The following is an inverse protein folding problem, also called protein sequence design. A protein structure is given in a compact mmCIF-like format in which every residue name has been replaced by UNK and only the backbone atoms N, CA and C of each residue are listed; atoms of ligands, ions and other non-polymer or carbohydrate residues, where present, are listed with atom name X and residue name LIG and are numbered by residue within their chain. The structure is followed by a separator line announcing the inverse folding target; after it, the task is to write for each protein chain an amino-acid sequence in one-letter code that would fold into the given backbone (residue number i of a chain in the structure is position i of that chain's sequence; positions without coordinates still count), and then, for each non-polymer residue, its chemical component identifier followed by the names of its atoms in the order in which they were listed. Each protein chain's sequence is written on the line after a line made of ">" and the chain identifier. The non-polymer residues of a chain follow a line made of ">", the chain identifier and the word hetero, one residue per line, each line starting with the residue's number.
data_IF_215876963327
#
_entry.id   IF_215876963327
#
_cell.length_a   1.000
_cell.length_b   1.000
_cell.length_c   1.000
_cell.angle_alpha   90.00
_cell.angle_beta   90.00
_cell.angle_gamma   90.00
#
_symmetry.space_group_name_H-M   'P 1'
#
loop_
_entity.id
_entity.type
_entity.pdbx_description
1 polymer ?
#
# COMPACT_ATOMS: atom_id res chain seq x y z
N UNK A 1 9.69 13.17 10.11
CA UNK A 1 8.48 13.14 9.28
C UNK A 1 7.85 12.22 9.65
N UNK A 2 8.39 11.06 9.83
CA UNK A 2 7.33 9.81 10.06
C UNK A 2 6.70 9.75 11.44
N UNK A 3 7.12 10.30 12.23
CA UNK A 3 6.86 10.30 13.50
C UNK A 3 5.87 11.10 13.61
N UNK A 4 5.66 12.22 13.08
CA UNK A 4 4.29 13.50 13.12
C UNK A 4 3.19 12.93 12.25
N UNK A 5 3.61 12.43 11.08
CA UNK A 5 2.54 11.45 10.92
C UNK A 5 1.96 10.56 11.54
N UNK A 6 2.67 9.89 12.39
CA UNK A 6 2.12 8.85 13.15
C UNK A 6 1.33 8.99 13.90
N UNK A 7 1.82 10.30 15.09
CA UNK A 7 0.94 11.46 15.87
C UNK A 7 -0.12 11.75 15.36
N UNK A 8 -0.08 12.48 14.28
CA UNK A 8 -1.46 12.97 13.80
C UNK A 8 -2.66 11.85 13.00
N UNK A 9 -1.36 11.15 12.80
CA UNK A 9 -2.89 9.90 12.72
C UNK A 9 -3.45 9.27 13.70
N UNK A 10 -2.86 9.16 14.72
CA UNK A 10 -3.32 8.99 16.53
C UNK A 10 -4.64 10.11 16.66
N UNK A 11 -3.88 11.16 16.61
CA UNK A 11 -4.69 11.85 16.99
C UNK A 11 -6.59 11.91 16.61
N UNK A 12 -6.00 12.18 15.00
CA UNK A 12 -7.54 11.82 14.25
C UNK A 12 -8.02 10.78 14.09
N UNK A 13 -7.78 9.70 14.74
CA UNK A 13 -8.33 8.55 14.90
C UNK A 13 -9.66 8.40 16.15
N UNK A 14 -8.77 8.96 17.08
CA UNK A 14 -8.98 9.24 18.62
C UNK A 14 -10.44 10.33 18.54
N UNK A 15 -10.30 11.35 16.82
CA UNK A 15 -11.55 12.01 17.25
C UNK A 15 -13.16 12.06 16.45
N UNK A 16 -12.31 10.79 15.41
CA UNK A 16 -13.54 10.57 14.24
C UNK A 16 -12.94 9.04 13.98
N UNK A 17 -14.34 8.38 13.54
CA UNK A 17 -14.03 6.66 13.07
C UNK A 17 -14.18 7.36 11.23
N UNK A 18 -14.03 8.12 10.13
CA UNK A 18 -14.83 7.76 9.07
C UNK A 18 -13.65 8.43 8.58
N UNK A 19 -12.81 7.03 8.04
CA UNK A 19 -11.34 7.16 7.09
C UNK A 19 -11.60 8.63 6.39
N UNK A 20 -12.63 9.03 5.48
CA UNK A 20 -11.75 9.97 4.79
C UNK A 20 -11.97 11.39 5.72
N UNK A 21 -12.45 11.42 6.48
CA UNK A 21 -12.27 12.54 7.32
C UNK A 21 -10.73 12.01 8.03
N UNK A 22 -10.79 11.30 8.68
CA UNK A 22 -9.19 11.40 9.33
C UNK A 22 -8.22 11.39 8.03
N UNK A 23 -8.17 10.79 6.79
CA UNK A 23 -6.99 11.40 5.93
C UNK A 23 -6.95 12.57 5.85
N UNK A 24 -8.18 13.28 5.35
CA UNK A 24 -8.10 14.48 5.27
C UNK A 24 -7.58 15.23 5.66
N UNK A 25 -8.30 15.56 7.53
CA UNK A 25 -7.33 15.75 9.03
C UNK A 25 -5.83 15.79 8.56
N UNK A 26 -5.59 14.56 8.65
CA UNK A 26 -3.90 13.99 8.73
C UNK A 26 -2.99 14.77 7.41
N UNK A 27 -3.98 15.35 6.40
CA UNK A 27 -3.10 16.22 5.49
C UNK A 27 -2.62 17.44 5.45
N UNK A 28 -4.24 18.08 6.26
CA UNK A 28 -4.17 19.15 6.70
C UNK A 28 -3.22 19.76 7.64
N UNK A 29 -3.29 19.07 8.74
CA UNK A 29 -1.92 19.02 9.56
C UNK A 29 -0.63 18.81 9.57
N UNK A 30 -0.48 17.54 8.32
CA UNK A 30 1.37 17.73 7.79
C UNK A 30 1.43 18.83 6.76
N UNK A 31 0.41 19.24 6.27
CA UNK A 31 0.79 20.22 5.10
C UNK A 31 0.86 21.84 6.06
N UNK A 32 0.71 22.04 7.42
CA UNK A 32 1.09 22.79 7.87
C UNK A 32 2.63 22.50 8.75
N UNK A 33 3.08 21.46 8.42
CA UNK A 33 4.82 21.35 9.13
C UNK A 33 5.53 20.67 8.62
N UNK A 34 5.11 20.37 6.86
CA UNK A 34 5.92 19.86 6.08
C UNK A 34 6.64 21.03 5.23
N UNK A 35 7.87 20.97 5.18
CA UNK A 35 9.13 22.01 4.49
C UNK A 35 8.29 21.99 2.95
N UNK A 36 8.59 23.10 2.38
CA UNK A 36 7.82 23.06 0.94
C UNK A 36 8.41 22.30 0.09
N UNK A 37 7.71 21.68 -0.73
CA UNK A 37 8.30 20.52 -1.68
C UNK A 37 8.74 19.00 -1.27
N UNK A 38 8.17 19.07 -0.27
CA UNK A 38 7.92 17.66 0.41
C UNK A 38 6.29 17.21 0.32
N UNK A 39 6.64 15.66 -0.19
CA UNK A 39 5.50 14.70 -0.24
C UNK A 39 5.25 13.78 0.33
N UNK A 40 4.06 12.99 1.02
CA UNK A 40 4.21 11.92 1.39
C UNK A 40 3.43 11.35 0.83
N UNK A 41 3.11 9.86 0.63
CA UNK A 41 2.51 9.03 0.04
C UNK A 41 1.91 8.08 0.89
N UNK A 42 0.62 8.12 1.17
CA UNK A 42 -0.08 7.18 2.51
C UNK A 42 -0.85 6.39 2.30
N UNK A 43 -1.03 5.23 2.77
CA UNK A 43 -2.47 4.76 2.86
C UNK A 43 -2.56 3.99 4.08
N UNK A 44 -3.84 4.36 4.51
CA UNK A 44 -4.95 3.74 5.81
C UNK A 44 -6.04 2.83 5.18
N UNK A 45 -6.41 1.57 6.07
CA UNK A 45 -7.38 1.26 5.92
C UNK A 45 -8.18 0.42 7.63
N UNK A 46 -9.41 0.52 7.59
CA UNK A 46 -10.26 0.30 8.53
C UNK A 46 -10.51 -1.13 8.17
N UNK A 47 -9.99 -2.01 8.95
CA UNK A 47 -10.41 -3.82 9.18
C UNK A 47 -11.71 -3.92 9.57
N UNK A 48 -13.12 -4.05 9.02
CA UNK A 48 -14.35 -5.01 10.17
C UNK A 48 -14.40 -6.24 10.30
N UNK A 49 -13.95 -7.14 11.11
CA UNK A 49 -13.45 -8.09 11.66
C UNK A 49 -15.29 -8.78 10.96
N UNK A 50 -16.72 -8.05 11.47
CA UNK A 50 -17.98 -8.84 11.55
C UNK A 50 -18.23 -8.90 9.99
N UNK A 51 -17.77 -8.34 8.93
CA UNK A 51 -18.00 -8.12 7.73
C UNK A 51 -17.46 -8.67 6.78
N UNK A 52 -15.93 -8.98 7.61
CA UNK A 52 -14.52 -9.35 6.51
C UNK A 52 -14.79 -8.40 5.45
N UNK A 53 -14.65 -6.86 5.83
CA UNK A 53 -14.59 -5.72 4.95
C UNK A 53 -13.63 -5.05 5.17
N UNK A 54 -12.64 -4.40 4.17
CA UNK A 54 -11.86 -3.16 4.81
C UNK A 54 -12.40 -1.99 3.64
N UNK A 55 -12.65 -1.02 4.99
CA UNK A 55 -12.44 0.79 4.45
C UNK A 55 -11.01 1.14 3.70
N UNK A 56 -10.87 1.36 2.44
CA UNK A 56 -9.32 1.51 1.90
C UNK A 56 -9.39 2.78 1.20
N UNK A 57 -8.10 4.06 1.94
CA UNK A 57 -7.80 5.09 1.11
C UNK A 57 -6.64 4.98 0.95
N UNK A 58 -6.16 5.71 -0.25
CA UNK A 58 -4.71 5.98 -0.08
C UNK A 58 -4.29 7.44 -0.91
N UNK A 59 -3.92 8.16 -0.34
CA UNK A 59 -3.56 9.37 -0.49
C UNK A 59 -1.92 9.02 -1.39
N UNK A 60 -2.17 8.68 -2.68
CA UNK A 60 -0.55 8.70 -3.74
C UNK A 60 0.39 7.52 -3.26
N UNK A 61 -0.23 6.73 -2.63
CA UNK A 61 0.57 5.36 -2.57
C UNK A 61 -0.53 4.48 -3.48
N UNK A 62 0.59 4.14 -4.22
CA UNK A 62 0.24 2.74 -5.26
C UNK A 62 1.32 2.02 -6.33
N UNK A 63 0.79 0.76 -7.05
CA UNK A 63 -0.41 0.45 -6.87
C UNK A 63 -0.80 0.03 -5.64
N UNK A 64 -2.23 -0.51 -5.29
CA UNK A 64 -3.43 -1.51 -4.27
C UNK A 64 -3.20 -2.99 -5.05
N UNK A 65 -2.63 -3.61 -4.04
CA UNK A 65 -2.96 -4.85 -5.22
C UNK A 65 -3.77 -5.82 -4.10
N UNK A 66 -4.71 -6.58 -4.59
CA UNK A 66 -5.90 -7.37 -4.34
C UNK A 66 -5.48 -8.52 -5.50
N UNK A 67 -5.13 -9.94 -4.60
CA UNK A 67 -5.20 -10.83 -5.39
C UNK A 67 -6.71 -11.79 -4.63
N UNK A 68 -7.05 -12.29 -5.82
CA UNK A 68 -8.88 -12.79 -5.96
C UNK A 68 -7.75 -14.22 -5.50
N UNK A 69 -8.27 -15.46 -4.36
CA UNK A 69 -8.66 -16.17 -4.90
C UNK A 69 -9.68 -17.13 -5.47
N UNK A 70 -10.65 -16.43 -6.10
CA UNK A 70 -11.84 -17.01 -6.52
C UNK A 70 -11.30 -16.99 -7.80
N UNK A 71 -10.34 -16.37 -8.68
CA UNK A 71 -10.09 -15.38 -9.53
C UNK A 71 -8.86 -16.27 -10.14
N UNK A 72 -7.82 -16.60 -9.32
CA UNK A 72 -6.53 -17.08 -9.29
C UNK A 72 -5.75 -15.53 -9.45
N UNK A 73 -6.05 -14.52 -9.43
CA UNK A 73 -6.01 -13.42 -10.16
C UNK A 73 -5.59 -11.97 -9.30
N UNK A 74 -4.59 -11.14 -9.68
CA UNK A 74 -4.49 -10.03 -8.82
C UNK A 74 -4.87 -9.19 -9.47
N UNK A 75 -5.21 -7.55 -9.09
CA UNK A 75 -6.35 -7.07 -9.87
C UNK A 75 -5.41 -5.46 -8.70
N UNK A 76 -5.25 -4.34 -9.38
CA UNK A 76 -4.36 -3.27 -9.48
C UNK A 76 -5.29 -1.99 -9.80
N UNK A 77 -5.49 -1.32 -8.54
CA UNK A 77 -5.95 -0.10 -7.87
C UNK A 77 -5.22 0.79 -7.93
N UNK A 78 -5.64 2.01 -8.23
CA UNK A 78 -4.78 3.19 -8.43
C UNK A 78 -4.57 3.55 -7.28
N UNK A 79 -4.26 4.27 -6.39
CA UNK A 79 -4.55 5.66 -5.67
C UNK A 79 -5.48 6.23 -5.38
N UNK A 80 -6.61 7.05 -4.87
CA UNK A 80 -7.37 7.90 -4.51
C UNK A 80 -8.02 8.99 -4.65
N UNK A 81 -5.84 9.70 -4.30
CA UNK A 81 -5.97 10.73 -4.47
C UNK A 81 -3.97 11.25 -4.51
N UNK A 82 -3.72 12.42 -4.53
CA UNK A 82 -2.54 13.27 -4.36
C UNK A 82 -1.92 12.80 -3.51
N UNK A 83 -0.71 12.56 -3.11
CA UNK A 83 0.00 12.25 -1.84
C UNK A 83 0.20 13.58 -1.12
N UNK A 84 -0.12 13.42 0.23
CA UNK A 84 0.02 14.61 1.48
C UNK A 84 0.83 15.70 1.09
N UNK A 85 0.27 16.74 1.49
CA UNK A 85 1.49 18.14 1.35
C UNK A 85 1.37 19.05 -0.12
N UNK A 86 0.54 18.36 -1.57
CA UNK A 86 0.41 18.99 -2.45
C UNK A 86 -0.87 20.31 -2.20
N UNK A 87 -1.93 20.01 -1.62
CA UNK A 87 -2.83 20.64 -1.33
C UNK A 87 -3.56 20.47 -0.04
N UNK A 88 -3.38 21.67 0.66
CA UNK A 88 -3.63 21.82 1.98
C UNK A 88 -5.17 21.69 2.33
N UNK A 89 -5.97 22.03 1.65
CA UNK A 89 -7.58 21.73 1.79
C UNK A 89 -8.23 20.69 0.58
N UNK A 90 -7.36 20.19 0.32
CA UNK A 90 -7.53 18.48 -0.50
C UNK A 90 -8.59 17.79 0.76
N UNK A 91 -9.64 17.32 0.05
CA UNK A 91 -10.12 16.27 0.31
C UNK A 91 -9.94 14.96 0.18
N UNK A 92 -10.01 13.66 0.66
CA UNK A 92 -9.97 12.63 0.17
C UNK A 92 -10.98 11.60 0.80
N UNK A 93 -11.58 10.94 -0.07
CA UNK A 93 -12.58 10.29 -0.47
C UNK A 93 -13.14 10.04 -1.91
N UNK A 94 -13.96 9.07 -1.74
CA UNK A 94 -14.94 8.12 -0.64
C UNK A 94 -13.52 6.97 -0.57
N UNK A 95 -13.36 6.69 0.84
CA UNK A 95 -12.96 5.29 0.80
C UNK A 95 -13.47 4.25 -0.19
N UNK A 96 -12.85 3.47 -0.54
CA UNK A 96 -12.93 2.09 -1.42
C UNK A 96 -13.61 0.67 -0.03
N UNK A 97 -14.28 0.35 -0.05
CA UNK A 97 -14.77 -0.41 0.68
C UNK A 97 -14.63 -2.08 -0.22
N UNK A 98 -13.56 -2.92 0.10
CA UNK A 98 -13.37 -4.00 -0.42
C UNK A 98 -13.35 -5.35 0.39
N UNK A 99 -14.41 -6.29 -0.15
CA UNK A 99 -14.69 -7.42 0.93
C UNK A 99 -13.50 -8.81 0.75
N UNK A 100 -12.72 -9.23 1.46
CA UNK A 100 -11.63 -10.08 1.61
C UNK A 100 -12.77 -11.63 1.45
N UNK A 101 -12.70 -12.40 0.52
CA UNK A 101 -13.47 -13.82 0.72
C UNK A 101 -12.08 -14.70 1.00
N UNK A 102 -12.25 -15.64 1.99
CA UNK A 102 -11.34 -16.94 2.11
C UNK A 102 -10.41 -16.80 1.04
N UNK A 103 -9.10 -16.85 1.42
CA UNK A 103 -7.87 -16.98 0.90
C UNK A 103 -7.25 -15.74 -0.01
N UNK A 104 -8.10 -14.34 0.07
CA UNK A 104 -7.84 -13.32 -0.54
C UNK A 104 -6.44 -12.41 0.07
N UNK A 105 -6.05 -11.71 -0.45
CA UNK A 105 -4.77 -10.89 0.13
C UNK A 105 -4.65 -9.69 -0.65
N UNK A 106 -4.71 -8.38 0.73
CA UNK A 106 -4.49 -7.33 -0.05
C UNK A 106 -2.60 -7.17 0.37
N UNK A 107 -2.32 -6.70 -0.73
CA UNK A 107 -1.00 -6.50 -0.89
C UNK A 107 -0.58 -5.01 -1.25
N UNK A 108 0.08 -4.01 -0.17
CA UNK A 108 0.59 -2.77 -0.31
C UNK A 108 1.82 -2.50 -0.05
N UNK A 109 2.70 -2.01 -1.07
CA UNK A 109 4.16 -2.00 -1.73
C UNK A 109 4.44 -1.06 -1.74
N UNK A 110 6.05 0.06 -1.58
CA UNK A 110 6.67 0.68 -2.40
C UNK A 110 7.15 0.27 -3.86
N UNK A 111 7.66 1.62 -4.48
CA UNK A 111 7.73 1.16 -5.35
C UNK A 111 9.08 0.52 -6.14
N UNK A 112 10.13 0.56 -4.69
CA UNK A 112 11.26 -0.21 -5.26
C UNK A 112 11.26 -1.62 -5.00
N UNK A 113 9.71 -2.47 -4.88
CA UNK A 113 9.91 -3.84 -5.38
C UNK A 113 9.58 -3.56 -7.31
N UNK A 114 9.14 -2.67 -7.70
CA UNK A 114 8.79 -2.64 -9.36
C UNK A 114 9.89 -2.20 -10.22
N UNK A 115 10.32 -0.88 -9.07
CA UNK A 115 11.16 -0.35 -10.81
C UNK A 115 12.50 -0.85 -10.18
N UNK A 116 12.99 -1.62 -9.60
CA UNK A 116 13.92 -1.77 -9.18
C UNK A 116 14.76 -2.48 -10.81
N UNK A 117 15.59 -2.35 -10.96
CA UNK A 117 15.89 -2.57 -12.15
C UNK A 117 17.39 -3.61 -12.10
N UNK A 118 17.20 -4.82 -13.23
CA UNK A 118 18.26 -5.57 -13.57
C UNK A 118 19.86 -5.15 -14.00
N UNK A 119 21.20 -6.07 -14.37
CA UNK A 119 22.41 -4.91 -15.34
C UNK A 119 21.95 -4.70 -16.64
N UNK A 120 20.57 -5.13 -16.91
CA UNK A 120 20.17 -5.00 -18.61
C UNK A 120 19.35 -3.50 -18.75
N UNK A 121 19.09 -3.11 -17.20
CA UNK A 121 18.02 -1.81 -16.88
C UNK A 121 16.51 -2.25 -17.14
N UNK A 122 16.10 -2.85 -17.04
CA UNK A 122 14.93 -3.58 -17.29
C UNK A 122 14.41 -3.49 -15.84
N UNK A 123 13.42 -2.95 -15.84
CA UNK A 123 12.70 -3.16 -14.61
C UNK A 123 11.90 -4.41 -13.57
N UNK A 124 12.25 -4.62 -12.53
CA UNK A 124 11.05 -5.87 -12.17
C UNK A 124 9.70 -5.75 -13.04
N UNK A 125 8.71 -4.60 -12.74
CA UNK A 125 7.50 -4.57 -13.14
C UNK A 125 6.63 -5.23 -12.48
N UNK A 126 5.15 -4.71 -12.75
CA UNK A 126 4.29 -5.22 -12.38
C UNK A 126 3.70 -6.27 -12.59
N UNK A 127 3.69 -7.20 -14.08
CA UNK A 127 3.35 -8.29 -14.14
C UNK A 127 4.08 -9.32 -13.41
N UNK A 128 5.49 -9.09 -13.10
CA UNK A 128 6.55 -10.22 -12.51
C UNK A 128 5.84 -10.24 -10.88
N UNK A 129 5.68 -8.88 -10.80
CA UNK A 129 5.30 -8.88 -9.09
C UNK A 129 3.67 -9.33 -8.90
N UNK A 130 3.15 -9.40 -10.05
CA UNK A 130 1.46 -10.14 -9.91
C UNK A 130 1.75 -11.61 -9.68
N UNK A 131 2.62 -12.45 -10.97
CA UNK A 131 3.13 -13.62 -11.03
C UNK A 131 3.51 -13.85 -9.04
N UNK A 132 4.55 -12.98 -8.95
CA UNK A 132 5.04 -13.60 -7.84
C UNK A 132 4.19 -13.75 -6.30
N UNK A 133 3.15 -12.77 -6.25
CA UNK A 133 1.88 -12.97 -5.55
C UNK A 133 0.81 -14.13 -5.84
N UNK A 134 0.55 -14.26 -7.04
CA UNK A 134 -0.12 -15.25 -7.51
C UNK A 134 0.73 -17.08 -7.16
N UNK A 135 2.23 -16.75 -7.42
CA UNK A 135 2.70 -18.17 -7.04
C UNK A 135 2.87 -18.25 -5.55
N UNK A 136 2.65 -17.53 -4.34
CA UNK A 136 3.22 -17.17 -2.86
C UNK A 136 1.90 -17.09 -2.46
N UNK A 137 1.01 -17.83 -2.83
CA UNK A 137 -0.88 -17.12 -2.72
C UNK A 137 -1.38 -18.28 -1.61
N UNK A 138 -0.53 -19.37 -1.68
CA UNK A 138 -0.37 -21.02 -0.78
C UNK A 138 0.62 -20.62 0.57
N UNK A 139 1.34 -19.62 0.46
CA UNK A 139 2.27 -18.90 2.09
C UNK A 139 1.58 -18.47 3.09
N UNK A 140 2.37 -18.25 3.95
CA UNK A 140 1.58 -17.21 5.10
C UNK A 140 1.55 -16.04 4.64
N UNK A 141 1.44 -14.49 5.32
CA UNK A 141 1.77 -13.51 5.16
C UNK A 141 3.41 -13.36 4.98
N UNK A 142 3.90 -13.80 6.36
CA UNK A 142 5.11 -13.23 5.76
C UNK A 142 5.77 -14.18 5.06
N UNK A 143 5.60 -15.64 4.66
CA UNK A 143 5.92 -16.25 3.56
C UNK A 143 5.65 -15.56 2.27
N UNK A 144 4.40 -14.85 2.03
CA UNK A 144 4.45 -14.22 0.80
C UNK A 144 5.62 -12.88 0.66
N UNK A 145 5.80 -12.06 1.64
CA UNK A 145 6.62 -11.20 2.01
C UNK A 145 7.96 -11.60 1.40
N UNK A 146 8.54 -12.56 2.36
CA UNK A 146 9.62 -13.21 1.66
C UNK A 146 9.92 -13.69 0.42
N UNK A 147 8.97 -13.88 -0.12
CA UNK A 147 8.37 -14.68 -1.51
C UNK A 147 9.21 -13.24 -2.27
N UNK A 148 8.36 -12.42 -2.15
CA UNK A 148 8.04 -11.69 -2.56
C UNK A 148 9.82 -10.47 -3.32
N UNK A 149 10.15 -10.75 -1.86
CA UNK A 149 11.37 -10.00 -1.46
C UNK A 149 12.71 -10.98 -2.42
N UNK A 150 12.33 -11.66 -2.34
CA UNK A 150 12.95 -13.14 -2.97
C UNK A 150 13.50 -13.13 -4.84
N UNK A 151 12.16 -12.60 -5.26
CA UNK A 151 11.49 -12.47 -6.43
C UNK A 151 12.36 -11.54 -7.20
N UNK A 152 12.54 -10.47 -6.25
CA UNK A 152 12.84 -8.79 -7.07
C UNK A 152 14.32 -8.93 -6.43
N UNK A 153 14.80 -9.48 -5.47
CA UNK A 153 16.26 -9.14 -5.29
C UNK A 153 17.35 -10.68 -6.68
N UNK A 154 16.31 -11.09 -6.54
CA UNK A 154 17.27 -12.27 -7.86
C UNK A 154 16.60 -11.96 -8.93
N UNK A 155 15.66 -11.04 -9.30
CA UNK A 155 15.88 -10.30 -10.82
C UNK A 155 16.71 -9.39 -10.91
N UNK A 156 17.24 -8.61 -9.86
CA UNK A 156 18.04 -7.36 -9.80
C UNK A 156 19.78 -7.92 -9.47
N UNK A 157 19.68 -9.07 -9.28
CA UNK A 157 20.98 -10.00 -8.90
C UNK A 157 22.24 -9.15 -9.83
N UNK A 158 23.22 -8.24 -9.04
CA UNK A 158 24.13 -7.79 -9.70
C UNK A 158 24.03 -6.40 -9.36
N UNK A 159 22.78 -5.52 -8.96
CA UNK A 159 22.70 -4.37 -9.17
C UNK A 159 22.64 -4.31 -7.57
N UNK A 160 22.65 -2.56 -7.27
CA UNK A 160 22.68 -1.71 -5.49
C UNK A 160 21.12 -1.95 -5.65
N UNK A 161 20.64 -1.91 -4.52
CA UNK A 161 19.19 -1.24 -4.59
C UNK A 161 19.37 0.03 -4.23
N UNK A 162 18.12 0.40 -5.18
CA UNK A 162 18.15 2.43 -5.13
C UNK A 162 16.95 2.47 -4.27
N UNK A 163 15.97 1.71 -3.77
CA UNK A 163 14.62 2.12 -3.24
C UNK A 163 14.82 1.06 -1.95
N UNK A 164 13.61 1.67 -0.97
CA UNK A 164 13.79 0.90 0.68
C UNK A 164 12.52 0.05 0.18
N UNK A 165 12.41 -1.35 0.34
CA UNK A 165 11.69 -2.29 0.16
C UNK A 165 10.52 -2.59 1.54
N UNK A 166 9.36 -1.91 1.00
CA UNK A 166 8.20 -1.89 2.32
C UNK A 166 6.98 -2.56 1.56
N UNK A 167 6.66 -3.48 2.60
CA UNK A 167 5.69 -4.68 1.94
C UNK A 167 4.76 -5.21 3.38
N UNK A 168 3.24 -4.71 3.13
CA UNK A 168 2.71 -4.99 3.98
C UNK A 168 1.50 -6.23 3.43
N UNK A 169 1.18 -7.28 3.97
CA UNK A 169 0.49 -8.45 2.97
C UNK A 169 -0.58 -8.50 4.36
N UNK A 170 -2.24 -8.14 4.15
CA UNK A 170 -3.12 -8.58 5.14
C UNK A 170 -3.89 -10.04 3.72
N UNK A 171 -4.05 -11.00 4.97
CA UNK A 171 -3.91 -12.69 3.96
C UNK A 171 -5.81 -12.60 4.81
N UNK A 172 -6.68 -12.97 3.95
CA UNK A 172 -8.01 -13.65 4.96
C UNK A 172 -7.70 -15.48 4.69
N UNK A 173 -7.31 -16.35 6.28
CA UNK A 173 -7.29 -16.94 6.31
C UNK A 173 -8.84 -17.96 5.81
N UNK A 174 -8.32 -19.67 5.43
CA UNK A 174 -9.82 -20.29 5.08
C UNK A 174 -10.18 -20.18 6.28
#
# INVERSE_FOLDING_TARGET
>A
MASACHAYAQASIAQDSNLDAIVTRINSLLCADLPSGRLITFVAGILDQSTDCIDLLSAGHGPLLLYSAAEDRVHSFNAHGVPFGIFRTMAYGPAQRIRLAPGDMLVLITDGFFEWTNAQGEEFGIDRLHDAIRAARGLSAAGVISALHAAVTGFASGTAQQDDLTAVVLKRLK
#
